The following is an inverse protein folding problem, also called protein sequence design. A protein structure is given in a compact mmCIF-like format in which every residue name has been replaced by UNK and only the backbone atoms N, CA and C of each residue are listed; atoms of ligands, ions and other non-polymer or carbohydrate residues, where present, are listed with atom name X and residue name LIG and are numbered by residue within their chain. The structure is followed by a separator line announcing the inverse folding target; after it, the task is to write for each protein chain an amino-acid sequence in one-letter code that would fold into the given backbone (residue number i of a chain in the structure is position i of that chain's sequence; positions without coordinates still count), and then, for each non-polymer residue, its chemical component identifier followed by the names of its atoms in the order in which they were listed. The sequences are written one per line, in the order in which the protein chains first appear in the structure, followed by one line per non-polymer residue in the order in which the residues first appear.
data_IF_093103616654
#
_entry.id   IF_093103616654
#
_cell.length_a   1.000
_cell.length_b   1.000
_cell.length_c   1.000
_cell.angle_alpha   90.00
_cell.angle_beta   90.00
_cell.angle_gamma   90.00
#
_symmetry.space_group_name_H-M   'P 1'
#
loop_
_entity.id
_entity.type
_entity.pdbx_description
1 polymer ?
#
# COMPACT_ATOMS: atom_id res chain seq x y z
N UNK A 1 -55.29 46.18 -35.95
CA UNK A 1 -55.90 44.46 -35.90
C UNK A 1 -54.60 44.06 -35.96
N UNK A 2 -54.29 42.98 -35.03
CA UNK A 2 -53.64 41.89 -35.00
C UNK A 2 -51.74 42.07 -35.57
N UNK A 3 -51.02 41.72 -35.10
CA UNK A 3 -50.20 40.83 -33.83
C UNK A 3 -49.19 40.86 -33.57
N UNK A 4 -48.46 41.27 -32.24
CA UNK A 4 -47.93 40.06 -31.35
C UNK A 4 -46.84 39.56 -31.83
N UNK A 5 -45.55 38.75 -31.22
CA UNK A 5 -44.91 39.07 -29.80
C UNK A 5 -43.70 38.65 -30.24
N UNK A 6 -42.94 39.04 -29.76
CA UNK A 6 -41.34 38.66 -29.72
C UNK A 6 -40.85 38.98 -28.09
N UNK A 7 -40.18 37.25 -28.13
CA UNK A 7 -39.80 36.87 -26.76
C UNK A 7 -38.77 37.49 -26.12
N UNK A 8 -39.08 37.85 -24.92
CA UNK A 8 -38.30 38.35 -23.73
C UNK A 8 -37.25 37.84 -23.39
N UNK A 9 -35.71 38.86 -22.96
CA UNK A 9 -34.51 38.53 -22.67
C UNK A 9 -34.09 39.86 -21.69
N UNK A 10 -35.25 40.09 -20.53
CA UNK A 10 -34.81 40.98 -19.58
C UNK A 10 -34.19 40.46 -18.49
N UNK A 11 -32.40 40.13 -18.06
CA UNK A 11 -32.22 40.12 -16.57
C UNK A 11 -30.82 39.32 -16.62
N UNK A 12 -29.69 40.12 -17.40
CA UNK A 12 -28.15 39.60 -17.19
C UNK A 12 -27.47 41.53 -16.68
N UNK A 13 -28.12 41.90 -16.64
CA UNK A 13 -27.36 43.49 -15.82
C UNK A 13 -27.28 43.76 -14.41
N UNK A 14 -27.29 42.94 -13.56
CA UNK A 14 -27.20 43.32 -12.54
C UNK A 14 -26.59 42.63 -11.17
N UNK A 15 -25.50 41.83 -12.26
CA UNK A 15 -24.20 41.22 -10.84
C UNK A 15 -22.22 41.70 -11.09
N UNK A 16 -22.60 42.64 -11.87
CA UNK A 16 -20.92 43.43 -12.39
C UNK A 16 -20.83 44.44 -11.66
N UNK A 17 -21.12 44.31 -10.64
CA UNK A 17 -20.91 46.37 -9.85
C UNK A 17 -20.45 46.25 -8.02
N UNK A 18 -20.41 44.74 -8.18
CA UNK A 18 -20.17 44.36 -6.47
C UNK A 18 -18.72 44.29 -5.83
N UNK A 19 -17.91 43.88 -6.88
CA UNK A 19 -16.88 43.04 -6.61
C UNK A 19 -15.54 43.55 -7.18
N UNK A 20 -15.63 45.09 -7.61
CA UNK A 20 -14.42 46.18 -7.64
C UNK A 20 -14.01 46.91 -6.73
N UNK A 21 -13.98 46.61 -5.64
CA UNK A 21 -13.30 47.60 -4.73
C UNK A 21 -13.19 47.11 -3.20
N UNK A 22 -12.27 46.31 -3.51
CA UNK A 22 -11.07 45.96 -2.10
C UNK A 22 -10.23 44.92 -2.60
N UNK A 23 -9.17 45.01 -3.43
CA UNK A 23 -7.98 44.64 -3.65
C UNK A 23 -7.04 45.91 -3.97
N UNK A 24 -6.83 46.69 -3.02
CA UNK A 24 -5.57 47.55 -3.16
C UNK A 24 -4.15 46.26 -2.14
N UNK A 25 -3.73 46.56 -3.58
CA UNK A 25 -2.05 46.64 -3.80
C UNK A 25 -1.22 46.68 -2.65
N UNK A 26 -1.20 45.64 -1.93
CA UNK A 26 0.33 45.65 -1.40
C UNK A 26 0.92 44.25 -1.53
N UNK A 27 1.54 44.63 -2.53
CA UNK A 27 2.76 43.71 -3.50
C UNK A 27 4.20 44.10 -2.33
N UNK A 28 4.08 43.47 -0.94
CA UNK A 28 5.26 42.89 -0.68
C UNK A 28 5.59 41.92 -1.33
N UNK A 29 6.77 42.37 -2.14
CA UNK A 29 7.55 40.79 -3.33
C UNK A 29 7.95 39.98 -2.01
N UNK A 30 7.30 38.76 -2.44
CA UNK A 30 7.46 37.64 -1.43
C UNK A 30 9.14 37.47 -1.64
N UNK A 31 9.36 37.26 -0.90
CA UNK A 31 11.20 36.80 -0.71
C UNK A 31 11.21 35.68 -0.70
N UNK A 32 11.46 35.14 -2.07
CA UNK A 32 11.23 33.39 -2.26
C UNK A 32 12.95 33.04 -2.26
N UNK A 33 12.59 32.25 -1.72
CA UNK A 33 14.24 31.41 -0.90
C UNK A 33 13.53 30.15 -1.68
N UNK A 34 15.26 30.05 -2.68
CA UNK A 34 15.37 28.77 -3.25
C UNK A 34 14.85 27.55 -2.29
N UNK A 35 14.55 26.42 -2.53
CA UNK A 35 15.00 25.09 -1.71
C UNK A 35 16.51 24.49 -2.14
N UNK A 36 17.10 24.48 -1.39
CA UNK A 36 18.18 23.54 -1.88
C UNK A 36 18.40 22.20 -0.78
N UNK A 37 17.24 21.70 -0.29
CA UNK A 37 17.44 20.65 0.13
C UNK A 37 17.79 19.35 -0.28
N UNK A 38 18.85 18.58 0.03
CA UNK A 38 19.06 17.30 -0.83
C UNK A 38 17.92 16.52 -0.56
N UNK A 39 17.44 15.67 -2.22
CA UNK A 39 16.30 15.08 -2.29
C UNK A 39 16.32 13.62 -1.33
N UNK A 40 15.33 13.33 -0.44
CA UNK A 40 15.30 11.74 -0.12
C UNK A 40 14.72 11.25 -0.99
N UNK A 41 14.72 10.73 -2.24
CA UNK A 41 14.51 10.09 -3.48
C UNK A 41 15.57 8.95 -3.61
N UNK A 42 17.01 9.42 -3.13
CA UNK A 42 18.05 8.35 -3.60
C UNK A 42 18.09 7.36 -2.72
N UNK A 43 17.34 8.37 -1.14
CA UNK A 43 17.57 7.13 0.20
C UNK A 43 16.43 6.15 0.11
N UNK A 44 15.45 6.72 -0.56
CA UNK A 44 14.11 5.92 -0.86
C UNK A 44 14.29 4.58 -2.04
N UNK A 45 14.44 5.11 -2.99
CA UNK A 45 15.55 4.01 -3.72
C UNK A 45 16.30 2.83 -3.49
N UNK A 46 17.06 2.88 -2.05
CA UNK A 46 18.01 2.61 -1.81
C UNK A 46 17.16 1.53 -1.10
N UNK A 47 16.21 1.80 -0.21
CA UNK A 47 15.53 0.76 0.43
C UNK A 47 14.46 0.40 0.07
N UNK A 48 13.99 0.53 -1.08
CA UNK A 48 13.28 0.01 -2.35
C UNK A 48 14.10 -1.35 -2.76
N UNK A 49 15.26 -0.96 -3.13
CA UNK A 49 16.17 -2.16 -3.81
C UNK A 49 16.62 -3.06 -3.22
N UNK A 50 17.20 -2.83 -1.80
CA UNK A 50 17.36 -3.49 -0.63
C UNK A 50 15.81 -4.38 0.04
N UNK A 51 14.77 -4.12 0.37
CA UNK A 51 13.68 -4.62 0.21
C UNK A 51 13.28 -5.64 -0.91
N UNK A 52 13.76 -5.58 -2.36
CA UNK A 52 13.60 -6.15 -3.08
C UNK A 52 14.45 -7.74 -3.20
N UNK A 53 15.88 -6.81 -3.05
CA UNK A 53 17.05 -8.34 -2.43
C UNK A 53 16.86 -8.73 -1.51
N UNK A 54 16.33 -8.33 -0.46
CA UNK A 54 15.57 -9.10 0.54
C UNK A 54 14.40 -10.12 -0.11
N UNK A 55 13.89 -9.52 -0.40
CA UNK A 55 11.87 -10.04 -1.17
C UNK A 55 12.74 -11.82 -2.07
N UNK A 56 13.69 -11.30 -3.17
CA UNK A 56 14.72 -12.42 -3.44
C UNK A 56 14.98 -13.14 -3.16
N UNK A 57 16.10 -12.98 -2.09
CA UNK A 57 16.78 -13.99 -1.45
C UNK A 57 15.65 -14.51 -0.66
N UNK A 58 14.50 -14.17 0.31
CA UNK A 58 13.58 -15.08 0.96
C UNK A 58 13.01 -16.24 -0.27
N UNK A 59 12.79 -15.72 -1.32
CA UNK A 59 12.34 -16.40 -2.54
C UNK A 59 13.03 -17.34 -2.87
N UNK A 60 14.32 -17.67 -2.61
CA UNK A 60 15.34 -18.45 -3.61
C UNK A 60 15.48 -19.52 -2.33
N UNK A 61 15.45 -19.08 -0.99
CA UNK A 61 15.69 -19.51 0.29
C UNK A 61 14.29 -20.63 0.24
N UNK A 62 12.89 -20.03 0.19
CA UNK A 62 11.65 -20.86 -0.09
C UNK A 62 11.68 -22.15 -1.03
N UNK A 63 12.17 -21.60 -2.35
CA UNK A 63 12.44 -22.34 -3.27
C UNK A 63 13.25 -23.74 -3.20
N UNK A 64 14.25 -23.26 -2.10
CA UNK A 64 15.21 -24.54 -1.61
C UNK A 64 14.89 -25.42 -1.24
N UNK A 65 14.18 -24.80 0.09
CA UNK A 65 13.08 -25.86 0.74
C UNK A 65 11.80 -26.52 0.19
N UNK A 66 11.31 -25.76 -0.77
CA UNK A 66 10.65 -26.87 -1.47
C UNK A 66 11.16 -27.67 -2.62
N UNK A 67 12.53 -27.26 -2.59
CA UNK A 67 13.03 -28.69 -3.43
C UNK A 67 13.50 -29.61 -2.48
N UNK A 68 14.10 -29.25 -1.40
CA UNK A 68 14.19 -30.31 -0.40
C UNK A 68 13.09 -31.09 0.03
N UNK A 69 11.68 -30.54 0.17
CA UNK A 69 10.49 -31.39 0.32
C UNK A 69 9.75 -32.23 -0.96
N UNK A 70 10.02 -31.32 -2.17
CA UNK A 70 9.97 -32.55 -3.72
C UNK A 70 10.70 -33.56 -3.50
N UNK A 71 12.16 -33.56 -3.22
CA UNK A 71 13.02 -34.30 -3.33
C UNK A 71 12.76 -35.63 -2.17
N UNK A 72 11.61 -35.43 -1.39
CA UNK A 72 12.32 -36.61 -0.48
C UNK A 72 12.83 -36.24 0.52
N UNK A 73 13.56 -35.12 1.18
CA UNK A 73 14.82 -35.09 1.75
C UNK A 73 16.35 -35.57 0.90
N UNK A 74 16.19 -35.62 0.12
CA UNK A 74 17.26 -36.10 -0.58
C UNK A 74 18.15 -34.90 -1.00
N UNK A 75 17.75 -33.90 -0.75
CA UNK A 75 18.80 -32.79 -1.35
C UNK A 75 19.23 -31.33 -0.77
N UNK A 76 19.75 -30.60 -0.51
CA UNK A 76 20.24 -29.75 0.61
C UNK A 76 19.40 -28.75 1.46
N UNK A 77 19.41 -29.36 2.99
CA UNK A 77 18.29 -29.26 3.69
C UNK A 77 18.63 -27.88 4.22
N UNK A 78 17.23 -26.82 3.58
CA UNK A 78 17.27 -25.39 4.35
C UNK A 78 15.90 -25.03 4.89
N UNK A 79 15.97 -24.36 6.33
CA UNK A 79 15.03 -24.40 6.87
C UNK A 79 14.17 -23.23 5.92
N UNK A 80 13.03 -23.60 6.28
CA UNK A 80 12.07 -22.29 5.81
C UNK A 80 12.18 -21.20 6.58
N UNK A 81 11.96 -20.28 5.04
CA UNK A 81 12.13 -18.66 5.96
C UNK A 81 11.07 -18.08 6.34
N UNK A 82 11.21 -17.56 7.22
CA UNK A 82 9.44 -16.84 7.70
C UNK A 82 9.29 -15.64 7.34
N UNK A 83 10.26 -15.14 6.54
CA UNK A 83 9.79 -13.97 5.63
C UNK A 83 8.75 -14.16 4.71
N UNK A 84 8.60 -15.49 4.27
CA UNK A 84 7.22 -15.99 3.12
C UNK A 84 6.07 -15.41 3.59
N UNK A 85 5.82 -15.47 5.08
CA UNK A 85 4.30 -15.25 5.80
C UNK A 85 4.23 -13.63 5.66
N UNK A 86 5.06 -12.67 5.46
CA UNK A 86 4.95 -11.14 4.70
C UNK A 86 3.99 -11.63 3.71
N UNK A 87 3.67 -12.30 2.61
CA UNK A 87 2.88 -12.48 1.49
C UNK A 87 1.56 -13.10 2.18
N UNK A 88 1.00 -13.57 3.10
CA UNK A 88 -0.11 -13.79 3.73
C UNK A 88 -0.69 -13.11 4.54
N UNK A 89 -1.40 -11.37 3.72
CA UNK A 89 -1.84 -10.49 4.87
C UNK A 89 -3.34 -11.11 5.38
N UNK A 90 -4.34 -12.21 4.70
CA UNK A 90 -5.48 -12.46 5.10
C UNK A 90 -4.92 -13.63 6.55
N UNK A 91 -4.09 -14.02 6.44
CA UNK A 91 -3.80 -15.55 7.41
C UNK A 91 -3.27 -14.24 8.86
N UNK A 92 -2.53 -13.49 8.48
CA UNK A 92 -1.40 -12.34 9.26
C UNK A 92 -2.99 -11.59 10.01
N UNK A 93 -4.14 -11.13 8.91
CA UNK A 93 -5.18 -10.46 9.64
C UNK A 93 -5.83 -11.06 10.63
N UNK A 94 -6.48 -12.51 10.58
CA UNK A 94 -6.85 -14.06 11.17
C UNK A 94 -6.06 -13.72 12.37
N UNK A 95 -4.88 -13.98 12.19
CA UNK A 95 -3.93 -14.37 13.55
C UNK A 95 -4.39 -13.40 14.36
N UNK A 96 -4.29 -11.74 14.17
CA UNK A 96 -4.44 -10.52 14.22
C UNK A 96 -5.82 -10.61 15.53
N UNK A 97 -6.48 -11.17 14.92
CA UNK A 97 -8.29 -11.02 15.50
C UNK A 97 -8.20 -12.09 16.61
N UNK A 98 -7.25 -13.38 16.24
CA UNK A 98 -7.28 -14.71 16.97
C UNK A 98 -6.49 -13.93 18.51
N UNK A 99 -5.23 -13.29 18.06
CA UNK A 99 -4.69 -12.41 19.22
C UNK A 99 -5.26 -11.95 20.22
N UNK A 100 -6.02 -10.69 19.29
CA UNK A 100 -6.56 -9.80 20.06
C UNK A 100 -7.71 -10.52 21.23
N UNK A 101 -8.48 -11.88 20.48
CA UNK A 101 -9.35 -11.95 21.37
C UNK A 101 -9.06 -13.45 22.24
N UNK A 102 -7.99 -14.07 22.37
CA UNK A 102 -7.56 -14.93 23.16
C UNK A 102 -6.11 -14.56 23.86
N UNK A 103 -5.55 -13.69 23.45
CA UNK A 103 -4.19 -13.48 24.10
C UNK A 103 -2.75 -14.05 23.80
N UNK A 104 -3.51 -15.43 22.80
CA UNK A 104 -2.59 -16.21 22.25
C UNK A 104 -2.16 -16.15 20.72
N UNK A 105 -0.77 -15.96 20.40
CA UNK A 105 -0.03 -16.26 19.30
C UNK A 105 -0.27 -17.70 18.41
N UNK A 106 -1.32 -17.36 17.06
CA UNK A 106 -1.00 -18.74 16.25
C UNK A 106 0.41 -19.21 16.23
N UNK A 107 0.29 -20.12 15.80
CA UNK A 107 1.63 -21.16 16.02
C UNK A 107 2.06 -21.52 14.54
N UNK A 108 1.13 -21.77 13.49
CA UNK A 108 1.67 -21.74 11.96
C UNK A 108 1.80 -20.71 11.27
N UNK A 109 1.78 -19.33 11.14
CA UNK A 109 2.28 -18.16 10.63
C UNK A 109 2.27 -17.38 11.78
N UNK A 110 3.32 -17.31 12.61
CA UNK A 110 3.71 -16.45 13.45
C UNK A 110 4.59 -14.68 13.22
N UNK A 111 5.12 -15.19 12.61
CA UNK A 111 5.94 -14.03 11.80
C UNK A 111 5.01 -12.95 10.99
N UNK A 112 4.50 -13.58 10.49
CA UNK A 112 3.20 -12.83 9.44
C UNK A 112 2.19 -12.12 10.29
N UNK A 113 1.71 -12.46 11.46
CA UNK A 113 1.73 -11.22 12.59
C UNK A 113 2.54 -10.59 12.56
N UNK A 114 3.83 -10.45 12.94
CA UNK A 114 4.80 -9.61 13.04
C UNK A 114 4.89 -8.64 12.49
N UNK A 115 5.17 -8.68 10.92
CA UNK A 115 4.82 -8.63 9.89
C UNK A 115 3.83 -7.29 9.52
N UNK A 116 3.15 -8.32 9.45
CA UNK A 116 1.61 -7.13 9.54
C UNK A 116 1.59 -5.97 10.44
N UNK A 117 1.83 -5.72 12.04
CA UNK A 117 2.08 -5.34 13.05
C UNK A 117 2.43 -4.39 11.99
N UNK A 118 3.88 -4.70 12.05
CA UNK A 118 4.87 -3.45 11.56
C UNK A 118 4.58 -2.61 10.62
N UNK A 119 3.52 -3.07 9.26
CA UNK A 119 3.27 -2.44 8.31
C UNK A 119 2.32 -1.52 8.78
N UNK A 120 1.40 -1.96 9.93
CA UNK A 120 0.24 -1.18 10.00
C UNK A 120 0.67 -0.07 11.05
N UNK A 121 1.35 -0.36 12.04
CA UNK A 121 1.82 0.44 12.82
C UNK A 121 2.77 1.24 12.16
N UNK A 122 3.67 1.02 10.90
CA UNK A 122 4.24 2.34 10.23
C UNK A 122 3.18 3.23 9.09
N UNK A 123 2.22 1.92 9.40
CA UNK A 123 1.33 3.14 8.35
C UNK A 123 0.57 4.41 9.51
N UNK A 124 -0.20 3.79 10.93
CA UNK A 124 -0.55 4.64 11.38
C UNK A 124 0.19 5.87 12.18
N UNK A 125 1.72 5.93 11.75
CA UNK A 125 2.94 6.44 11.93
C UNK A 125 2.97 7.63 11.32
N UNK A 126 3.41 7.27 10.19
CA UNK A 126 3.73 8.27 8.64
C UNK A 126 2.78 8.02 7.57
N UNK A 127 1.65 7.27 7.80
CA UNK A 127 0.29 7.61 6.83
C UNK A 127 1.20 6.54 5.59
N UNK A 128 0.49 5.91 4.33
CA UNK A 128 0.73 4.69 4.20
C UNK A 128 2.22 4.95 3.45
N UNK A 129 3.47 5.03 4.12
CA UNK A 129 4.39 4.71 3.81
C UNK A 129 4.91 3.55 3.40
N UNK A 130 5.21 2.49 3.98
CA UNK A 130 4.95 1.52 3.57
C UNK A 130 5.02 1.33 1.94
N UNK A 131 4.01 1.10 1.20
CA UNK A 131 3.66 0.75 -0.01
C UNK A 131 4.78 1.58 -1.18
N UNK A 132 5.25 2.99 -1.07
CA UNK A 132 6.28 3.53 -1.63
C UNK A 132 7.35 3.62 -1.02
N UNK A 133 7.80 2.92 0.29
CA UNK A 133 9.34 2.59 0.29
C UNK A 133 9.32 1.72 0.65
N UNK A 134 9.07 0.44 1.52
CA UNK A 134 9.21 -1.01 1.79
C UNK A 134 8.95 -2.23 1.17
N UNK A 135 7.60 -2.14 0.16
CA UNK A 135 6.94 -2.93 -0.49
C UNK A 135 7.30 -2.84 -2.01
N UNK A 136 7.77 -4.27 -1.76
CA UNK A 136 8.16 -4.85 -3.44
C UNK A 136 7.30 -4.51 -5.07
N UNK A 137 5.92 -5.20 -4.20
CA UNK A 137 4.79 -4.71 -5.38
C UNK A 137 4.52 -3.56 -5.36
N UNK A 138 4.93 -2.53 -4.86
CA UNK A 138 4.88 -1.05 -4.62
C UNK A 138 5.87 -0.23 -5.88
N UNK A 139 6.80 -0.66 -5.61
CA UNK A 139 8.24 -0.48 -6.33
C UNK A 139 8.17 -1.06 -7.78
N UNK A 140 7.74 -1.93 -7.84
CA UNK A 140 7.27 -2.23 -9.26
C UNK A 140 6.25 -1.68 -10.20
N UNK A 141 5.44 -1.51 -9.46
CA UNK A 141 3.64 -0.99 -10.18
C UNK A 141 4.03 1.06 -10.13
N UNK A 142 4.88 1.20 -8.97
CA UNK A 142 5.98 2.57 -9.56
C UNK A 142 6.74 2.46 -11.07
N UNK A 143 7.57 1.51 -11.08
CA UNK A 143 8.87 1.54 -12.58
C UNK A 143 7.53 0.79 -13.46
N UNK A 144 6.65 0.17 -13.67
CA UNK A 144 5.73 -0.26 -14.64
C UNK A 144 5.10 0.90 -14.87
N UNK A 145 4.78 1.94 -14.22
CA UNK A 145 4.26 3.95 -14.48
C UNK A 145 4.77 4.42 -14.88
N UNK A 146 6.11 4.57 -15.06
CA UNK A 146 7.07 5.34 -15.18
C UNK A 146 7.62 4.92 -16.62
N UNK A 147 7.81 3.48 -16.48
CA UNK A 147 7.98 3.19 -17.79
C UNK A 147 6.70 3.28 -18.92
N UNK A 148 5.64 3.19 -18.48
CA UNK A 148 4.52 3.84 -19.71
C UNK A 148 4.29 5.21 -19.59
N UNK A 149 4.70 5.88 -19.06
CA UNK A 149 5.09 7.37 -18.70
C UNK A 149 6.02 8.02 -20.10
N UNK A 150 7.37 7.44 -20.11
CA UNK A 150 8.24 7.32 -20.85
C UNK A 150 7.69 6.70 -22.82
N UNK A 151 6.65 5.57 -22.52
CA UNK A 151 6.45 4.84 -23.73
C UNK A 151 5.47 6.30 -24.59
N UNK A 152 4.10 6.76 -23.56
CA UNK A 152 3.05 7.44 -23.91
C UNK A 152 3.48 9.45 -24.10
N UNK A 153 4.92 9.59 -23.62
CA UNK A 153 5.43 10.65 -23.19
C UNK A 153 4.43 11.82 -22.46
N UNK A 154 3.30 11.07 -21.70
CA UNK A 154 2.37 11.50 -21.02
C UNK A 154 1.85 10.29 -19.72
N UNK A 155 1.27 11.42 -18.58
CA UNK A 155 0.55 10.83 -17.50
C UNK A 155 -0.83 10.85 -17.94
N UNK A 156 -1.24 9.33 -18.06
CA UNK A 156 -2.80 8.97 -18.39
C UNK A 156 -3.48 8.98 -17.23
N UNK A 157 -4.50 9.55 -17.09
CA UNK A 157 -4.99 9.87 -15.94
C UNK A 157 -6.57 8.95 -16.35
N UNK A 158 -6.75 7.99 -15.30
CA UNK A 158 -8.65 7.65 -15.38
C UNK A 158 -9.23 8.78 -15.11
N UNK A 159 -10.03 8.71 -16.47
CA UNK A 159 -11.40 9.74 -16.02
C UNK A 159 -12.35 9.67 -14.42
N UNK A 160 -12.68 10.15 -13.91
CA UNK A 160 -13.42 10.64 -12.91
C UNK A 160 -14.18 10.17 -12.44
N UNK A 161 -15.31 9.94 -13.49
CA UNK A 161 -16.45 9.22 -13.43
C UNK A 161 -16.20 7.18 -13.22
N UNK A 162 -15.09 7.20 -13.59
CA UNK A 162 -14.46 5.92 -13.55
C UNK A 162 -13.51 5.86 -12.40
N UNK A 163 -12.70 6.50 -12.31
CA UNK A 163 -11.84 6.34 -10.91
C UNK A 163 -12.54 6.14 -9.74
N UNK A 164 -13.65 6.68 -9.39
CA UNK A 164 -14.40 6.70 -8.35
C UNK A 164 -14.74 5.25 -8.12
N UNK A 165 -15.73 4.58 -8.80
CA UNK A 165 -15.87 2.99 -8.67
C UNK A 165 -15.33 2.17 -8.94
N UNK A 166 -14.00 2.16 -9.54
CA UNK A 166 -13.03 0.98 -9.30
C UNK A 166 -11.82 1.26 -7.94
N UNK A 167 -12.11 2.45 -7.74
CA UNK A 167 -11.18 2.60 -6.65
C UNK A 167 -11.93 1.87 -4.81
N UNK A 168 -13.42 2.20 -5.40
CA UNK A 168 -14.13 1.58 -4.28
C UNK A 168 -13.74 -0.17 -4.12
N UNK A 169 -13.55 -0.35 -4.97
CA UNK A 169 -13.41 -2.36 -5.24
C UNK A 169 -12.52 -2.39 -4.45
N UNK A 170 -11.31 -2.39 -3.91
CA UNK A 170 -10.11 -2.51 -2.94
C UNK A 170 -10.80 -2.33 -1.78
N UNK A 171 -11.99 -1.54 -1.13
CA UNK A 171 -12.81 -1.47 -0.16
C UNK A 171 -13.51 -2.29 0.37
N UNK A 172 -14.64 -2.54 -1.05
CA UNK A 172 -15.51 -3.29 -0.87
C UNK A 172 -14.81 -4.80 -0.62
N UNK A 173 -13.72 -5.49 -1.05
CA UNK A 173 -12.87 -6.83 -1.17
C UNK A 173 -12.26 -6.47 0.61
N UNK A 174 -11.73 -5.44 0.97
CA UNK A 174 -11.38 -5.19 2.47
C UNK A 174 -12.57 -5.48 2.83
N UNK A 175 -13.76 -4.90 2.71
CA UNK A 175 -15.11 -5.01 3.41
C UNK A 175 -15.29 -6.67 3.93
N UNK A 176 -15.26 -7.42 2.66
CA UNK A 176 -15.60 -8.97 2.93
C UNK A 176 -14.73 -9.19 3.90
N UNK A 177 -13.33 -9.22 3.52
CA UNK A 177 -12.35 -10.01 4.60
C UNK A 177 -12.96 -9.61 6.11
N UNK A 178 -13.08 -8.36 6.57
CA UNK A 178 -13.30 -8.01 7.61
C UNK A 178 -14.60 -8.43 7.96
N UNK A 179 -15.63 -8.27 7.06
CA UNK A 179 -17.16 -9.08 7.34
C UNK A 179 -16.72 -10.80 7.74
N UNK A 180 -16.06 -11.37 6.96
CA UNK A 180 -16.06 -12.59 7.36
C UNK A 180 -14.82 -12.90 8.01
N UNK A 181 -13.93 -12.23 8.54
CA UNK A 181 -13.04 -12.40 9.86
C UNK A 181 -13.24 -11.71 10.64
N UNK A 182 -14.37 -11.02 10.88
CA UNK A 182 -14.70 -10.47 12.45
C UNK A 182 -16.09 -10.31 12.68
N UNK A 183 -17.32 -10.88 11.72
CA UNK A 183 -18.36 -11.07 11.93
C UNK A 183 -19.09 -12.00 11.82
N UNK A 184 -18.63 -12.90 10.34
CA UNK A 184 -19.17 -14.26 10.21
C UNK A 184 -18.49 -15.31 10.81
N UNK A 185 -17.25 -15.11 11.40
CA UNK A 185 -16.52 -16.33 11.99
C UNK A 185 -16.72 -16.62 13.21
N UNK A 186 -16.84 -17.43 14.26
CA UNK A 186 -16.43 -17.27 15.40
C UNK A 186 -15.07 -17.49 16.13
N UNK A 187 -14.99 -17.53 17.22
CA UNK A 187 -13.34 -17.39 17.40
C UNK A 187 -12.70 -19.07 17.74
N UNK A 188 -13.91 -19.95 17.46
CA UNK A 188 -13.53 -21.69 17.65
C UNK A 188 -13.20 -22.21 16.33
N UNK A 189 -14.72 -21.52 15.33
CA UNK A 189 -14.06 -21.39 13.51
C UNK A 189 -12.96 -21.09 13.32
N UNK A 190 -12.54 -19.55 13.77
CA UNK A 190 -11.34 -19.09 13.27
C UNK A 190 -10.05 -20.24 13.59
N UNK A 191 -10.18 -20.05 14.69
CA UNK A 191 -9.11 -21.19 15.14
C UNK A 191 -8.73 -22.31 14.56
N UNK A 192 -10.20 -22.94 13.66
CA UNK A 192 -10.17 -24.38 13.35
C UNK A 192 -9.84 -24.16 11.64
N UNK A 193 -10.26 -23.46 11.34
CA UNK A 193 -9.56 -22.14 9.80
C UNK A 193 -7.80 -22.24 9.95
N UNK A 194 -7.70 -21.38 11.25
CA UNK A 194 -6.27 -21.39 11.54
C UNK A 194 -5.58 -23.00 11.38
N UNK A 195 -5.67 -23.97 12.30
CA UNK A 195 -5.61 -24.97 12.45
C UNK A 195 -5.34 -26.25 11.08
N UNK A 196 -5.98 -25.50 10.00
CA UNK A 196 -6.40 -26.30 8.80
C UNK A 196 -5.17 -26.89 8.43
N UNK A 197 -4.95 -27.89 7.51
CA UNK A 197 -4.07 -27.95 6.91
C UNK A 197 -3.87 -27.05 5.40
N UNK A 198 -4.68 -26.27 5.37
CA UNK A 198 -4.84 -25.51 4.36
C UNK A 198 -3.92 -24.15 4.43
N UNK A 199 -4.13 -24.20 6.04
CA UNK A 199 -3.54 -22.31 6.68
C UNK A 199 -2.21 -22.78 6.89
N UNK A 200 -2.00 -23.83 7.53
CA UNK A 200 -0.46 -24.26 7.55
C UNK A 200 0.31 -23.97 6.28
N UNK A 201 0.20 -24.64 5.41
CA UNK A 201 0.94 -25.11 3.94
C UNK A 201 0.30 -23.62 2.67
N UNK A 202 -0.26 -22.73 3.31
CA UNK A 202 -0.91 -21.88 2.49
C UNK A 202 0.64 -20.96 1.79
N UNK A 203 1.59 -20.84 1.87
CA UNK A 203 3.04 -20.04 1.75
C UNK A 203 3.26 -21.35 0.46
N UNK A 204 3.68 -22.14 0.29
CA UNK A 204 3.18 -23.75 -0.14
C UNK A 204 2.34 -23.37 -1.68
N UNK A 205 1.30 -23.17 -1.06
CA UNK A 205 0.01 -23.43 -2.30
C UNK A 205 0.06 -21.89 -3.19
N UNK A 206 0.72 -20.66 -2.31
CA UNK A 206 0.73 -19.74 -3.01
C UNK A 206 2.43 -20.18 -4.14
N UNK A 207 3.74 -20.62 -3.92
CA UNK A 207 4.47 -20.89 -4.49
C UNK A 207 3.81 -21.79 -5.86
N UNK A 208 3.30 -22.91 -5.45
CA UNK A 208 2.77 -23.69 -6.32
C UNK A 208 1.61 -22.89 -7.68
N UNK A 209 0.77 -21.71 -6.92
CA UNK A 209 0.04 -21.00 -7.58
C UNK A 209 0.88 -20.76 -8.53
N UNK A 210 1.85 -20.05 -8.55
CA UNK A 210 3.15 -19.39 -9.45
C UNK A 210 3.89 -20.11 -10.40
N UNK A 211 4.36 -21.20 -9.52
CA UNK A 211 5.50 -21.93 -9.99
C UNK A 211 4.83 -23.17 -11.38
N UNK A 212 3.26 -23.45 -10.72
CA UNK A 212 2.42 -24.28 -11.73
C UNK A 212 1.29 -23.20 -12.77
N UNK A 213 1.87 -22.04 -13.05
CA UNK A 213 0.41 -20.87 -12.69
C UNK A 213 -0.64 -20.98 -14.41
N UNK A 214 -1.78 -21.04 -14.26
CA UNK A 214 -2.85 -21.74 -15.15
C UNK A 214 -2.91 -20.60 -15.81
N UNK A 215 -3.18 -21.11 -17.53
CA UNK A 215 -3.50 -19.94 -18.25
C UNK A 215 -4.26 -19.03 -18.20
N UNK A 216 -5.58 -19.00 -17.27
CA UNK A 216 -6.01 -17.93 -16.85
C UNK A 216 -5.53 -16.79 -15.92
N UNK A 217 -4.67 -17.32 -14.67
CA UNK A 217 -4.17 -16.66 -13.72
C UNK A 217 -2.45 -15.82 -14.43
N UNK A 218 -2.22 -16.66 -15.42
CA UNK A 218 -1.25 -15.86 -16.19
C UNK A 218 -1.81 -14.36 -17.17
N UNK A 219 -2.84 -14.79 -17.92
CA UNK A 219 -3.67 -13.65 -18.76
C UNK A 219 -4.00 -12.77 -17.39
N UNK A 220 -4.82 -12.53 -16.78
CA UNK A 220 -5.30 -11.82 -15.58
C UNK A 220 -3.92 -11.04 -14.89
N UNK A 221 -2.95 -11.89 -14.86
CA UNK A 221 -1.48 -11.12 -14.61
C UNK A 221 -0.90 -10.42 -15.69
N UNK A 222 -1.00 -10.19 -16.29
CA UNK A 222 -0.18 -9.73 -18.14
C UNK A 222 -1.30 -8.53 -17.76
N UNK A 223 -2.82 -8.85 -18.31
CA UNK A 223 -3.25 -7.59 -18.03
C UNK A 223 -3.33 -6.89 -17.08
N UNK A 224 -3.05 -7.09 -15.77
CA UNK A 224 -2.84 -6.22 -14.68
C UNK A 224 -1.88 -5.17 -14.55
N UNK A 225 -0.73 -6.05 -15.14
CA UNK A 225 0.34 -5.58 -15.55
C UNK A 225 0.59 -4.52 -16.67
N UNK A 226 0.22 -4.61 -17.80
CA UNK A 226 -0.45 -3.96 -18.99
C UNK A 226 -0.95 -2.65 -18.73
N UNK A 227 -2.07 -2.93 -17.51
CA UNK A 227 -3.09 -1.83 -17.18
C UNK A 227 -2.21 -0.83 -16.33
N UNK A 228 -1.25 -1.65 -15.46
CA UNK A 228 -0.13 -0.58 -14.37
C UNK A 228 0.75 -0.11 -15.47
N UNK A 229 1.02 -0.25 -16.77
CA UNK A 229 2.08 0.48 -17.48
C UNK A 229 0.94 1.48 -18.09
N UNK A 230 -0.21 1.70 -18.48
CA UNK A 230 -0.88 2.67 -18.68
C UNK A 230 -1.74 3.54 -17.90
N UNK A 231 -2.05 3.31 -16.92
CA UNK A 231 -2.56 3.67 -15.31
C UNK A 231 -1.64 3.39 -14.22
N UNK A 232 -0.75 4.37 -14.30
CA UNK A 232 0.28 4.10 -12.79
C UNK A 232 -0.31 3.55 -11.37
N UNK A 233 0.64 2.88 -11.04
CA UNK A 233 -0.24 2.14 -10.06
C UNK A 233 -1.72 1.45 -9.73
N UNK A 234 -2.18 0.66 -10.85
CA UNK A 234 -3.74 0.33 -10.83
C UNK A 234 -3.83 -0.92 -10.29
N UNK A 235 -2.74 -1.89 -9.56
CA UNK A 235 -3.52 -2.36 -9.00
C UNK A 235 -3.33 -2.39 -7.15
N UNK A 236 -2.54 -1.10 -6.58
CA UNK A 236 -2.31 -0.84 -5.68
C UNK A 236 -3.59 0.33 -5.61
N UNK A 237 -3.60 1.00 -6.70
CA UNK A 237 -5.05 2.38 -6.40
C UNK A 237 -6.32 1.25 -6.75
N UNK A 238 -6.78 0.27 -7.21
CA UNK A 238 -8.17 -0.05 -7.62
C UNK A 238 -8.35 -1.63 -6.53
N UNK A 239 -7.21 -2.44 -6.43
CA UNK A 239 -7.64 -3.90 -6.10
C UNK A 239 -6.68 -4.40 -4.54
N UNK A 240 -5.80 -3.59 -4.75
CA UNK A 240 -5.12 -3.81 -3.03
C UNK A 240 -5.57 -4.09 -1.96
N UNK A 241 -6.22 -4.67 -1.28
CA UNK A 241 -7.16 -4.60 -0.14
C UNK A 241 -6.30 -4.55 1.11
N UNK A 242 -4.79 -4.97 1.08
CA UNK A 242 -3.91 -4.34 2.24
C UNK A 242 -3.59 -2.74 1.49
N UNK A 243 -3.85 -2.44 0.52
CA UNK A 243 -3.78 -0.60 0.09
C UNK A 243 -4.57 -0.18 0.58
N UNK A 244 -6.06 -0.82 0.53
CA UNK A 244 -7.34 0.26 1.17
C UNK A 244 -7.05 -0.10 2.83
N UNK A 245 -6.45 -1.04 3.56
CA UNK A 245 -6.53 -1.37 4.70
C UNK A 245 -5.14 -0.09 5.20
N UNK A 246 -4.48 0.30 4.63
CA UNK A 246 -2.84 0.82 5.20
C UNK A 246 -3.55 2.56 4.50
N UNK A 247 -4.07 2.52 3.32
CA UNK A 247 -5.04 4.05 3.16
C UNK A 247 -5.64 4.43 4.56
N UNK A 248 -6.34 3.54 5.23
CA UNK A 248 -7.59 4.00 6.37
C UNK A 248 -6.49 4.18 7.66
N UNK A 249 -5.70 3.35 7.71
CA UNK A 249 -4.83 3.36 9.13
C UNK A 249 -3.62 5.04 8.68
N UNK A 250 -4.07 5.20 7.71
CA UNK A 250 -2.81 6.21 7.18
C UNK A 250 -3.67 7.37 7.27
N UNK A 251 -5.25 7.57 7.15
CA UNK A 251 -5.74 9.06 8.01
C UNK A 251 -5.70 8.86 8.83
N UNK A 252 -5.78 7.81 9.79
CA UNK A 252 -5.67 8.09 11.31
C UNK A 252 -4.36 8.78 11.95
N UNK A 253 -3.21 8.40 10.65
CA UNK A 253 -1.71 9.07 11.21
C UNK A 253 -1.51 10.39 11.63
N UNK A 254 -0.72 10.13 12.53
CA UNK A 254 -0.69 12.12 13.12
C UNK A 254 0.50 12.68 11.91
N UNK A 255 1.24 12.43 10.83
CA UNK A 255 1.84 12.97 10.33
C UNK A 255 1.18 13.16 9.84
N UNK A 256 1.03 14.65 8.91
CA UNK A 256 0.42 14.59 7.76
C UNK A 256 1.27 15.95 6.88
N UNK A 257 1.69 15.86 5.29
CA UNK A 257 1.85 17.12 4.34
C UNK A 257 0.95 18.10 4.82
N UNK A 258 1.86 19.17 4.94
CA UNK A 258 1.21 20.44 5.42
C UNK A 258 1.88 21.52 3.84
N UNK A 259 0.73 22.16 3.53
CA UNK A 259 1.43 23.33 2.62
C UNK A 259 1.36 24.70 3.58
N UNK A 260 1.83 24.91 3.20
CA UNK A 260 2.22 27.11 4.35
C UNK A 260 1.94 27.77 2.58
N UNK A 261 0.32 28.49 3.03
CA UNK A 261 0.05 28.83 1.87
C UNK A 261 0.81 30.58 2.04
N UNK A 262 1.21 31.11 2.42
CA UNK A 262 1.99 32.51 2.76
C UNK A 262 3.24 32.59 1.71
N UNK A 263 4.37 30.90 1.54
CA UNK A 263 4.88 30.90 0.84
C UNK A 263 5.03 30.27 0.01
N UNK A 264 3.71 29.97 -0.62
CA UNK A 264 3.60 29.01 -1.84
C UNK A 264 3.28 30.08 -2.98
N UNK A 265 3.68 30.01 -4.46
CA UNK A 265 4.05 30.89 -5.35
C UNK A 265 3.10 29.95 -6.28
N UNK A 266 2.44 29.29 -6.11
CA UNK A 266 0.91 28.37 -6.78
C UNK A 266 1.56 27.50 -8.32
N UNK A 267 3.07 27.26 -8.28
CA UNK A 267 3.68 26.63 -9.53
C UNK A 267 3.19 25.26 -10.00
N UNK A 268 2.34 24.56 -9.44
CA UNK A 268 1.36 23.53 -9.54
C UNK A 268 2.70 22.53 -9.85
N UNK A 269 3.65 22.70 -8.73
CA UNK A 269 4.50 21.24 -9.45
C UNK A 269 4.65 20.23 -8.22
N UNK A 270 3.65 20.07 -7.00
CA UNK A 270 3.81 19.14 -6.42
C UNK A 270 2.57 18.70 -6.70
N UNK A 271 1.63 19.07 -7.12
CA UNK A 271 0.60 18.01 -8.00
C UNK A 271 0.86 17.31 -9.09
N UNK A 272 1.80 18.07 -10.09
CA UNK A 272 2.19 17.31 -11.08
C UNK A 272 3.49 16.39 -10.79
N UNK A 273 4.12 16.18 -9.39
CA UNK A 273 4.92 15.08 -9.54
C UNK A 273 4.42 13.75 -8.60
N UNK A 274 3.07 14.03 -8.01
CA UNK A 274 2.30 13.35 -7.42
C UNK A 274 1.81 11.75 -8.23
N UNK A 275 2.82 10.62 -7.74
CA UNK A 275 2.55 9.27 -8.52
C UNK A 275 0.71 9.36 -8.59
N UNK A 276 0.36 9.74 -7.37
CA UNK A 276 -1.25 9.33 -6.99
C UNK A 276 -2.18 9.91 -7.65
N UNK A 277 -1.42 11.28 -8.37
CA UNK A 277 -2.22 12.53 -9.34
C UNK A 277 -3.12 13.06 -8.09
N UNK A 278 -2.89 13.42 -6.42
CA UNK A 278 -3.07 14.26 -5.59
C UNK A 278 -3.23 15.67 -5.80
N UNK A 279 -4.22 16.36 -6.09
CA UNK A 279 -3.93 17.72 -6.38
C UNK A 279 -3.57 18.66 -5.14
N UNK A 280 -1.96 18.55 -4.78
CA UNK A 280 -1.35 18.65 -3.51
C UNK A 280 -1.20 20.75 -3.18
N UNK A 281 -1.16 21.25 -4.15
CA UNK A 281 -1.63 22.86 -4.47
C UNK A 281 -2.69 23.17 -4.09
N UNK A 282 -3.82 23.00 -4.04
CA UNK A 282 -5.09 23.12 -4.07
C UNK A 282 -5.16 22.61 -2.34
N UNK A 283 -4.49 22.08 -1.55
CA UNK A 283 -4.89 21.14 -0.22
C UNK A 283 -4.05 22.20 1.17
N UNK A 284 -4.50 22.59 2.01
CA UNK A 284 -3.72 23.46 3.09
C UNK A 284 -2.81 21.47 3.81
N UNK A 285 -3.63 20.63 4.00
CA UNK A 285 -3.20 19.48 4.31
C UNK A 285 -3.22 18.79 3.45
N UNK A 286 -2.54 17.65 3.67
CA UNK A 286 -2.55 16.76 2.06
C UNK A 286 -3.37 14.92 3.04
N UNK A 287 -4.45 15.46 3.49
CA UNK A 287 -5.52 13.89 3.73
C UNK A 287 -6.02 13.46 3.00
N UNK A 288 -5.43 12.33 2.36
CA UNK A 288 -5.90 11.00 1.75
C UNK A 288 -5.55 9.77 1.57
N UNK A 289 -6.53 8.96 1.68
CA UNK A 289 -6.01 7.55 1.72
C UNK A 289 -5.14 7.16 0.63
N UNK A 290 -5.12 7.89 -0.62
CA UNK A 290 -4.07 7.63 -1.63
C UNK A 290 -2.88 8.34 -1.50
N UNK A 291 -2.63 8.92 -0.89
CA UNK A 291 -1.13 9.81 -0.21
C UNK A 291 -0.24 8.34 0.10
N UNK A 292 0.62 8.09 -0.22
CA UNK A 292 1.79 7.11 -0.13
C UNK A 292 3.18 7.45 0.91
N UNK A 293 3.08 9.16 1.15
CA UNK A 293 4.11 9.34 2.15
C UNK A 293 5.27 9.48 1.12
N UNK A 294 5.88 9.57 -0.25
CA UNK A 294 6.96 9.18 -1.10
C UNK A 294 7.84 10.73 -0.89
N UNK A 295 7.26 11.85 -0.39
CA UNK A 295 7.99 12.97 -0.35
C UNK A 295 8.26 13.62 -1.32
N UNK A 296 7.70 13.01 -2.84
CA UNK A 296 8.17 13.82 -3.84
C UNK A 296 7.65 15.00 -4.23
N UNK A 297 6.14 15.40 -3.06
CA UNK A 297 5.93 16.66 -3.84
C UNK A 297 6.61 17.80 -2.56
N UNK A 298 7.40 17.32 -1.90
CA UNK A 298 8.63 18.42 -0.93
C UNK A 298 9.25 18.48 -1.67
N UNK A 299 9.78 17.23 -2.03
CA UNK A 299 11.07 17.49 -3.08
C UNK A 299 10.96 18.69 -3.89
N UNK A 300 9.88 17.93 -4.70
CA UNK A 300 9.58 19.09 -6.23
C UNK A 300 9.70 20.66 -5.51
N UNK A 301 9.09 20.56 -4.93
CA UNK A 301 8.64 22.22 -4.07
C UNK A 301 9.96 23.30 -4.55
N UNK A 302 9.76 24.33 -5.33
CA UNK A 302 11.08 25.21 -5.74
C UNK A 302 11.22 26.46 -4.46
N UNK A 303 10.35 26.45 -3.36
CA UNK A 303 10.26 27.32 -2.24
C UNK A 303 10.53 26.49 -1.07
N UNK A 304 11.68 26.87 -0.34
CA UNK A 304 12.01 26.45 1.29
C UNK A 304 11.02 26.60 1.66
N UNK A 305 10.68 25.41 2.97
CA UNK A 305 9.56 25.88 4.17
C UNK A 305 8.37 25.88 3.54
N UNK A 306 7.31 25.53 2.22
CA UNK A 306 6.40 25.30 1.89
C UNK A 306 5.71 24.45 2.15
N UNK A 307 6.15 23.01 2.11
CA UNK A 307 5.76 21.72 2.18
C UNK A 307 6.87 20.93 2.99
N UNK A 308 6.21 20.94 4.25
CA UNK A 308 6.99 19.79 5.16
C UNK A 308 5.89 18.97 5.91
N UNK A 309 6.34 17.80 6.81
CA UNK A 309 5.77 16.79 7.52
C UNK A 309 5.39 17.60 9.13
N UNK A 310 4.46 17.42 9.41
CA UNK A 310 3.98 18.20 10.19
C UNK A 310 3.28 17.03 10.93
N UNK A 311 3.05 16.78 12.79
CA UNK A 311 2.97 16.15 13.43
C UNK A 311 2.12 16.34 14.18
N UNK A 312 0.78 16.11 14.20
CA UNK A 312 -0.76 16.47 14.61
C UNK A 312 -0.75 15.17 16.28
N UNK A 313 -1.54 16.10 16.66
CA UNK A 313 -2.25 17.55 17.21
C UNK A 313 -0.86 18.23 17.60
N UNK A 314 0.53 17.87 17.73
CA UNK A 314 1.54 18.36 17.92
C UNK A 314 1.63 19.73 17.07
N UNK A 315 2.75 21.12 17.70
CA UNK A 315 3.38 21.77 16.76
C UNK A 315 5.02 21.15 16.02
N UNK A 316 5.27 19.97 16.75
CA UNK A 316 6.47 19.63 15.51
C UNK A 316 6.46 19.38 14.62
N UNK A 317 6.98 19.58 13.74
CA UNK A 317 7.86 19.43 12.32
C UNK A 317 8.77 17.94 12.41
N UNK A 318 8.36 17.16 11.54
CA UNK A 318 9.38 15.97 11.49
C UNK A 318 10.01 16.29 10.03
N UNK A 319 11.98 16.32 10.13
CA UNK A 319 12.36 16.50 9.30
C UNK A 319 12.03 15.29 8.13
N UNK A 320 12.18 15.58 6.61
CA UNK A 320 12.11 14.19 5.96
C UNK A 320 12.99 13.56 5.89
N UNK A 321 14.18 13.72 6.29
CA UNK A 321 15.15 12.66 6.76
C UNK A 321 15.01 11.20 7.49
N UNK A 322 14.43 11.70 8.98
CA UNK A 322 14.21 10.72 9.76
C UNK A 322 12.96 10.15 8.46
N UNK A 323 12.14 10.13 7.65
CA UNK A 323 11.18 9.03 7.90
C UNK A 323 12.07 7.50 7.33
N UNK A 324 12.62 7.55 6.89
CA UNK A 324 13.59 6.54 6.09
C UNK A 324 14.04 5.53 7.37
N UNK A 325 14.51 6.10 8.43
CA UNK A 325 15.00 5.87 9.46
C UNK A 325 13.18 5.56 10.27
N UNK A 326 12.56 6.02 10.59
CA UNK A 326 10.96 5.87 11.11
C UNK A 326 10.78 4.22 10.54
N UNK A 327 10.30 4.70 9.16
CA UNK A 327 10.08 3.35 8.76
C UNK A 327 10.71 1.99 8.72
N UNK A 328 12.23 2.01 8.23
CA UNK A 328 12.59 0.80 8.79
C UNK A 328 12.92 0.42 10.08
N UNK A 329 13.03 1.68 11.04
CA UNK A 329 13.32 1.40 12.27
C UNK A 329 12.04 0.61 12.91
N UNK A 330 11.26 1.06 12.84
CA UNK A 330 9.62 0.55 13.33
C UNK A 330 9.59 -1.05 12.99
N UNK A 331 9.85 -1.17 11.63
CA UNK A 331 9.94 -2.25 10.73
C UNK A 331 10.71 -3.39 11.81
N UNK A 332 12.10 -2.91 11.70
CA UNK A 332 13.28 -3.92 12.57
C UNK A 332 12.60 -4.23 14.01
N UNK A 333 12.03 -3.02 15.03
CA UNK A 333 11.79 -3.14 16.25
C UNK A 333 10.74 -4.47 16.41
N UNK A 334 9.50 -4.37 15.42
CA UNK A 334 8.33 -5.06 15.77
C UNK A 334 8.94 -6.17 15.28
N UNK A 335 9.33 -6.78 14.27
CA UNK A 335 9.98 -7.81 13.83
C UNK A 335 11.00 -8.85 14.54
N UNK A 336 11.87 -8.04 15.40
CA UNK A 336 13.02 -7.97 16.27
C UNK A 336 12.50 -8.52 17.31
N UNK A 337 11.31 -8.38 18.03
CA UNK A 337 9.90 -8.83 19.06
C UNK A 337 9.82 -9.98 18.81
N UNK A 338 9.03 -10.29 17.89
CA UNK A 338 9.19 -11.52 17.41
C UNK A 338 9.80 -12.31 17.30
N UNK A 339 11.52 -12.10 16.97
CA UNK A 339 12.19 -13.08 16.94
C UNK A 339 13.14 -13.47 18.43
N UNK A 340 12.62 -12.10 19.40
CA UNK A 340 13.26 -12.33 20.68
C UNK A 340 12.56 -12.80 21.51
N UNK A 341 11.28 -12.91 20.98
CA UNK A 341 9.92 -13.75 21.95
C UNK A 341 9.78 -15.52 21.43
N UNK A 342 10.50 -15.56 20.81
CA UNK A 342 10.73 -17.27 20.28
C UNK A 342 9.59 -17.36 19.21
N UNK A 343 8.88 -16.26 18.74
CA UNK A 343 7.48 -16.34 17.85
C UNK A 343 8.14 -16.08 16.14
N UNK A 344 9.22 -16.52 15.86
CA UNK A 344 9.60 -15.71 14.71
C UNK A 344 9.37 -16.95 13.62
N UNK A 345 9.79 -18.23 13.87
CA UNK A 345 9.67 -19.41 13.25
C UNK A 345 8.16 -19.92 13.76
N UNK A 346 7.43 -20.82 12.67
CA UNK A 346 6.24 -21.71 13.31
C UNK A 346 7.01 -22.71 13.75
N UNK A 347 5.65 -23.52 14.12
CA UNK A 347 6.17 -24.51 14.96
C UNK A 347 5.18 -26.59 13.75
N UNK A 348 5.62 -26.25 12.86
CA UNK A 348 4.87 -27.33 11.83
C UNK A 348 6.36 -28.34 11.80
N UNK A 349 6.17 -29.57 12.29
CA UNK A 349 7.23 -30.02 11.91
C UNK A 349 7.90 -30.71 10.77
N UNK A 350 9.12 -30.64 10.64
CA UNK A 350 9.61 -31.32 9.00
C UNK A 350 8.63 -32.69 8.60
N UNK A 351 8.27 -33.59 9.51
CA UNK A 351 7.21 -35.04 8.90
C UNK A 351 6.20 -34.10 8.29
N UNK A 352 5.41 -33.60 9.38
CA UNK A 352 4.12 -32.62 8.49
C UNK A 352 4.34 -31.87 7.41
N UNK A 353 5.38 -31.08 7.20
CA UNK A 353 5.66 -30.80 5.92
C UNK A 353 5.41 -31.79 5.10
N UNK A 354 6.09 -32.79 4.74
CA UNK A 354 6.05 -34.00 4.02
C UNK A 354 4.72 -34.43 3.91
N UNK A 355 3.84 -34.58 5.30
CA UNK A 355 2.76 -35.36 4.84
C UNK A 355 1.57 -34.31 4.11
N UNK A 356 1.97 -33.16 4.37
CA UNK A 356 1.20 -32.51 3.36
C UNK A 356 1.73 -32.04 2.03
N UNK A 357 2.73 -31.86 1.98
CA UNK A 357 3.05 -31.89 0.57
C UNK A 357 2.58 -33.27 -0.60
N UNK A 358 2.60 -34.61 -0.01
CA UNK A 358 1.74 -35.82 -0.71
C UNK A 358 0.38 -35.58 -1.09
N UNK A 359 -0.46 -34.73 0.07
CA UNK A 359 -1.71 -34.47 -0.04
C UNK A 359 -1.96 -33.08 -0.57
N UNK A 360 -0.86 -32.54 -1.29
CA UNK A 360 -1.58 -31.03 -1.45
C UNK A 360 -2.36 -30.82 -2.32
N UNK A 361 -2.71 -31.48 -3.49
CA UNK A 361 -3.28 -31.51 -4.37
C UNK A 361 -5.27 -32.31 -4.53
N UNK A 362 -4.87 -32.80 -2.87
CA UNK A 362 -6.05 -33.32 -2.27
C UNK A 362 -7.00 -32.48 -2.18
N UNK A 363 -8.20 -32.99 -2.01
CA UNK A 363 -9.68 -31.60 -1.94
C UNK A 363 -9.44 -31.56 -0.42
N UNK A 364 -8.61 -31.94 0.49
CA UNK A 364 -9.11 -31.50 1.75
C UNK A 364 -8.34 -29.83 2.20
N UNK A 365 -7.05 -29.74 0.83
CA UNK A 365 -6.88 -28.48 0.63
C UNK A 365 -7.29 -28.06 -0.12
N UNK A 366 -8.48 -28.33 -0.87
CA UNK A 366 -9.08 -27.11 -1.51
C UNK A 366 -9.72 -26.30 -1.14
N UNK A 367 -10.27 -24.66 -1.41
CA UNK A 367 -11.00 -23.94 -1.05
C UNK A 367 -12.49 -25.31 -1.49
N UNK A 368 -13.61 -25.16 -0.50
CA UNK A 368 -14.97 -25.90 -0.57
C UNK A 368 -15.61 -25.18 -1.96
N UNK A 369 -15.31 -24.14 -2.66
CA UNK A 369 -15.86 -24.29 -4.34
C UNK A 369 -15.30 -24.77 -5.16
N UNK A 370 -14.12 -25.43 -5.17
CA UNK A 370 -13.35 -25.88 -6.27
C UNK A 370 -13.73 -27.17 -6.95
N UNK A 371 -14.30 -26.97 -8.33
CA UNK A 371 -14.62 -27.94 -9.03
C UNK A 371 -13.48 -28.62 -9.20
N UNK A 372 -13.44 -30.03 -9.14
CA UNK A 372 -12.01 -30.62 -10.04
C UNK A 372 -12.28 -31.26 -11.06
#
# INVERSE_FOLDING_TARGET
MRNEIIHNQTNQKTYTELFDKSYTSSETRLKIIKNNEKPVQNVRLLIQILSVLLSIWIGIEFFLFIKFLESGGNTIYIDRPPGVEGYLPISSLMSLRYFIATGEIHWAHPAGLFIFLAIVMISLTIGKSFCSWGCPIGFLSENLGAFGEKIFKRKIKMPRLLDIPLRSLKYFLLGFFLYVIFLAMDIISLRNFLDSPYNQVADIKMYYFFARISRFSLTVIIVLAFLSVIFKNFWCRYLCPYGALLGLAGLLSPVKIKREISSCIDCNKCSKVCPNFIDVAKKKYVISDECTSCLNCIDACPVKDTLYLKVLPSSKILNKKYVAILVVGIFMFITGIGMISGNWKNKIKLEDYFYHMERIETSEYSHPTGTN
#
